data_IF_041119164964
#
_entry.id   IF_041119164964
#
_cell.length_a   1.000
_cell.length_b   1.000
_cell.length_c   1.000
_cell.angle_alpha   90.00
_cell.angle_beta   90.00
_cell.angle_gamma   90.00
#
_symmetry.space_group_name_H-M   'P 1'
#
loop_
_entity.id
_entity.type
_entity.pdbx_description
1 polymer ?
#
# COMPACT_ATOMS: atom_id res chain seq x y z
N UNK A 1 1.10 17.09 -2.62
CA UNK A 1 2.19 17.00 -2.19
C UNK A 1 1.78 15.94 -1.58
N UNK A 2 2.56 15.77 -2.09
CA UNK A 2 2.83 13.86 -1.70
C UNK A 2 3.13 13.83 -0.88
N UNK A 3 3.27 14.52 -0.32
CA UNK A 3 4.17 14.88 0.67
C UNK A 3 3.99 13.98 1.69
N UNK A 4 3.21 13.30 1.55
CA UNK A 4 2.69 12.92 3.09
C UNK A 4 3.56 11.43 3.48
N UNK A 5 4.49 11.18 2.93
CA UNK A 5 5.01 10.09 3.04
C UNK A 5 6.92 10.25 2.75
N UNK A 6 7.27 11.32 3.60
CA UNK A 6 8.45 11.85 3.56
C UNK A 6 9.42 11.24 4.24
N UNK A 7 10.45 11.02 4.99
CA UNK A 7 11.56 10.30 5.99
C UNK A 7 10.88 10.40 7.30
N UNK A 8 10.36 11.44 7.49
CA UNK A 8 10.15 11.78 8.86
C UNK A 8 8.08 11.46 9.02
N UNK A 9 7.49 11.23 8.21
CA UNK A 9 6.64 10.85 8.08
C UNK A 9 6.24 9.16 8.58
N UNK A 10 7.08 8.44 8.37
CA UNK A 10 7.26 6.76 8.39
C UNK A 10 7.69 6.65 9.71
N UNK A 11 6.80 5.32 9.75
CA UNK A 11 7.27 4.63 11.35
C UNK A 11 8.34 3.90 11.45
N UNK A 12 9.08 3.74 12.40
CA UNK A 12 10.70 3.36 12.38
C UNK A 12 10.08 1.96 12.27
N UNK A 13 8.94 1.32 12.87
CA UNK A 13 8.40 -0.58 12.43
C UNK A 13 8.45 -1.37 11.52
N UNK A 14 7.73 -0.11 10.20
CA UNK A 14 7.89 -0.99 9.20
C UNK A 14 9.50 -0.83 8.42
N UNK A 15 10.24 0.28 8.54
CA UNK A 15 11.66 0.02 8.22
C UNK A 15 12.56 -0.83 9.05
N UNK A 16 12.27 -1.18 10.18
CA UNK A 16 13.38 -2.11 11.02
C UNK A 16 12.53 -3.10 10.37
N UNK A 17 11.54 -3.71 10.65
CA UNK A 17 11.58 -5.10 10.05
C UNK A 17 10.83 -5.20 9.37
N UNK A 18 10.98 -4.58 7.61
CA UNK A 18 10.95 -4.62 6.77
C UNK A 18 11.62 -3.63 5.77
N UNK A 19 12.68 -3.57 5.98
CA UNK A 19 14.03 -2.38 5.44
C UNK A 19 13.87 -2.55 3.96
N UNK A 20 14.17 -3.77 3.59
CA UNK A 20 14.05 -4.16 2.72
C UNK A 20 13.37 -3.86 1.36
N UNK A 21 12.31 -4.52 1.50
CA UNK A 21 10.91 -3.98 0.93
C UNK A 21 10.39 -2.59 0.71
N UNK A 22 10.70 -2.02 2.02
CA UNK A 22 9.84 -0.40 1.99
C UNK A 22 11.12 0.46 1.11
N UNK A 23 12.55 -0.23 1.62
CA UNK A 23 13.56 0.66 0.34
C UNK A 23 13.19 0.56 -0.83
N UNK A 24 12.81 -0.99 -1.46
CA UNK A 24 12.85 -1.39 -2.74
C UNK A 24 10.99 -0.85 -3.33
N UNK A 25 10.09 -0.28 -2.50
CA UNK A 25 9.03 -0.33 -2.80
C UNK A 25 9.14 1.24 -2.81
N UNK A 26 9.58 1.69 -1.76
CA UNK A 26 9.64 3.39 -2.07
C UNK A 26 10.81 3.74 -3.68
N UNK A 27 11.75 3.02 -3.97
CA UNK A 27 12.30 3.47 -4.74
C UNK A 27 11.45 2.98 -6.45
N UNK A 28 10.67 2.40 -6.17
CA UNK A 28 10.49 1.53 -7.46
C UNK A 28 8.86 2.78 -7.43
N UNK A 29 7.86 2.41 -7.02
CA UNK A 29 6.67 2.85 -6.66
C UNK A 29 6.26 4.65 -5.73
N UNK A 30 7.01 4.56 -4.59
CA UNK A 30 6.64 5.64 -3.85
C UNK A 30 4.87 5.13 -3.07
N UNK A 31 4.78 6.28 -2.10
CA UNK A 31 4.10 5.70 -1.34
C UNK A 31 2.99 6.65 -1.90
N UNK A 32 2.20 7.51 -2.41
CA UNK A 32 2.17 8.54 -3.24
C UNK A 32 0.80 8.11 -3.86
N UNK A 33 -0.51 9.18 -4.28
CA UNK A 33 -1.56 8.65 -4.91
C UNK A 33 -2.09 7.63 -4.92
N UNK A 34 -2.90 7.68 -3.43
CA UNK A 34 -3.85 6.57 -3.28
C UNK A 34 -5.00 7.03 -4.04
N UNK A 35 -5.42 6.14 -4.61
CA UNK A 35 -6.78 6.02 -5.55
C UNK A 35 -8.34 5.56 -4.65
N UNK A 36 -7.87 4.42 -3.89
CA UNK A 36 -8.92 3.75 -3.59
C UNK A 36 -8.71 3.77 -2.00
N UNK A 37 -9.45 3.78 -0.96
CA UNK A 37 -8.96 3.75 0.35
C UNK A 37 -10.30 3.00 1.53
N UNK A 38 -9.96 2.72 2.44
CA UNK A 38 -10.96 2.03 3.11
C UNK A 38 -10.40 1.83 4.42
N UNK A 39 -11.20 2.05 5.99
CA UNK A 39 -10.68 1.95 6.79
C UNK A 39 -11.07 0.55 7.58
N UNK A 40 -9.93 0.36 8.21
CA UNK A 40 -9.97 -1.08 8.51
C UNK A 40 -9.26 -1.32 10.32
N UNK A 41 -9.89 -2.06 10.54
CA UNK A 41 -9.95 -2.53 12.13
C UNK A 41 -8.63 -3.08 12.14
N UNK A 42 -7.36 -2.50 12.80
CA UNK A 42 -6.33 -3.46 13.13
C UNK A 42 -5.74 -3.55 14.57
N UNK A 43 -5.57 -4.75 15.25
CA UNK A 43 -5.52 -4.51 16.81
C UNK A 43 -5.69 -3.71 18.09
N UNK A 44 -7.31 -3.50 17.37
CA UNK A 44 -8.30 -2.71 18.46
C UNK A 44 -8.14 -1.42 18.20
N UNK A 45 -7.49 -1.16 16.51
CA UNK A 45 -7.51 0.25 16.50
C UNK A 45 -7.97 0.46 14.71
N UNK A 46 -8.52 1.50 13.72
CA UNK A 46 -8.58 1.96 12.60
C UNK A 46 -7.36 2.16 12.57
N UNK A 47 -6.92 2.03 11.10
CA UNK A 47 -6.06 2.58 9.95
C UNK A 47 -6.75 2.71 8.73
N UNK A 48 -5.98 3.39 7.80
CA UNK A 48 -6.42 3.78 6.68
C UNK A 48 -5.47 2.91 5.37
N UNK A 49 -6.32 2.23 4.64
CA UNK A 49 -5.65 1.21 3.83
C UNK A 49 -5.87 1.63 2.38
N UNK A 50 -4.85 1.75 1.68
CA UNK A 50 -5.53 2.65 1.11
C UNK A 50 -4.80 2.05 -0.74
N UNK A 51 -5.15 2.23 -1.72
CA UNK A 51 -4.38 1.76 -3.10
C UNK A 51 -3.82 2.74 -4.31
N UNK A 52 -2.71 2.67 -4.17
CA UNK A 52 -2.21 4.05 -5.00
C UNK A 52 -2.11 3.59 -6.53
N UNK A 53 -2.02 4.35 -7.41
CA UNK A 53 -2.27 4.28 -8.59
C UNK A 53 -0.75 3.99 -8.95
N UNK A 54 -0.22 3.71 -8.18
CA UNK A 54 1.38 2.70 -8.95
C UNK A 54 0.46 1.41 -8.75
N UNK A 55 -0.18 0.93 -7.40
CA UNK A 55 -0.37 -0.33 -7.67
C UNK A 55 -0.30 -0.73 -6.04
N UNK A 56 0.20 -0.13 -5.51
CA UNK A 56 0.98 -0.22 -3.97
C UNK A 56 0.08 -0.18 -3.09
N UNK A 57 -0.39 -1.06 -1.81
CA UNK A 57 -1.19 -0.78 -0.67
C UNK A 57 -0.44 -0.01 0.41
N UNK A 58 -1.18 1.22 1.01
CA UNK A 58 -0.51 1.99 1.80
C UNK A 58 -1.30 1.55 3.28
N UNK A 59 -0.78 1.68 3.89
CA UNK A 59 -1.31 1.47 5.47
C UNK A 59 -0.92 3.17 6.33
N UNK A 60 -1.69 3.69 7.07
CA UNK A 60 -1.38 4.79 7.36
C UNK A 60 -2.46 4.93 9.08
N UNK A 61 -1.98 5.44 10.07
CA UNK A 61 -2.39 6.11 11.22
C UNK A 61 -4.13 6.61 10.72
N UNK A 62 -4.80 6.40 11.48
CA UNK A 62 -5.96 7.25 11.27
C UNK A 62 -6.09 8.48 11.13
N UNK A 63 -5.38 9.02 12.56
CA UNK A 63 -5.74 10.17 13.03
C UNK A 63 -3.89 11.53 12.80
N UNK A 64 -3.25 10.62 12.14
CA UNK A 64 -1.88 10.83 12.05
C UNK A 64 -0.97 10.34 10.35
N UNK A 65 -0.52 11.63 9.98
CA UNK A 65 0.09 10.98 8.80
C UNK A 65 1.37 10.28 8.99
N UNK A 66 1.10 9.41 9.51
CA UNK A 66 2.54 8.14 9.46
C UNK A 66 1.92 7.10 9.00
N UNK A 67 3.28 6.50 7.84
CA UNK A 67 2.80 5.37 7.41
C UNK A 67 2.93 4.05 7.90
N UNK A 68 2.13 3.32 8.46
CA UNK A 68 2.38 1.88 9.35
C UNK A 68 3.05 0.70 8.46
N UNK A 69 2.51 0.58 7.58
CA UNK A 69 3.50 -0.15 6.61
C UNK A 69 3.24 0.16 4.57
N UNK A 70 3.37 -0.45 3.73
CA UNK A 70 3.57 -0.67 2.80
C UNK A 70 3.61 -1.86 2.02
N UNK A 71 2.80 -2.66 0.93
CA UNK A 71 3.51 -3.86 0.45
C UNK A 71 2.64 -3.70 -0.70
N UNK A 72 3.06 -4.81 -1.70
CA UNK A 72 2.92 -5.06 -3.55
C UNK A 72 1.42 -5.75 -2.50
N UNK A 73 0.27 -5.47 -3.68
CA UNK A 73 -0.80 -6.48 -3.08
C UNK A 73 -0.89 -7.50 -4.54
N UNK A 74 -1.50 -8.59 -3.96
CA UNK A 74 -1.93 -9.34 -4.66
C UNK A 74 -2.60 -9.36 -5.78
N UNK A 75 -3.57 -10.29 -6.40
CA UNK A 75 -4.56 -9.66 -7.26
C UNK A 75 -5.92 -9.86 -6.38
N UNK A 76 -5.96 -10.77 -5.23
CA UNK A 76 -6.76 -10.69 -4.48
C UNK A 76 -7.16 -9.70 -3.09
N UNK A 77 -5.90 -9.44 -2.78
CA UNK A 77 -5.38 -8.05 -1.78
C UNK A 77 -5.99 -7.00 -2.53
N UNK A 78 -6.32 -6.63 -4.06
CA UNK A 78 -6.16 -5.75 -4.19
C UNK A 78 -8.18 -5.73 -4.55
N UNK A 79 -8.31 -7.02 -4.97
CA UNK A 79 -10.17 -6.99 -5.08
C UNK A 79 -10.24 -6.83 -3.71
N UNK A 80 -10.11 -7.41 -2.64
CA UNK A 80 -10.89 -6.73 -1.69
C UNK A 80 -10.91 -5.71 -0.94
N UNK A 81 -9.77 -4.64 -1.24
CA UNK A 81 -9.92 -3.59 -1.16
C UNK A 81 -10.88 -2.63 -1.77
N UNK A 82 -11.09 -3.13 -3.08
CA UNK A 82 -12.17 -2.34 -3.83
C UNK A 82 -13.45 -2.63 -2.98
N UNK A 83 -13.81 -4.20 -2.81
CA UNK A 83 -14.76 -4.59 -2.83
C UNK A 83 -15.21 -3.78 -1.20
N UNK A 84 -14.53 -3.46 -0.27
CA UNK A 84 -14.81 -2.96 1.03
C UNK A 84 -14.70 -1.94 0.69
N UNK A 85 -14.23 -1.19 -0.48
CA UNK A 85 -14.82 0.50 -0.75
C UNK A 85 -15.70 0.80 -1.57
N UNK A 86 -16.77 -0.24 -2.38
CA UNK A 86 -17.92 -0.29 -2.43
C UNK A 86 -17.92 -0.39 -3.91
N UNK A 87 -17.05 -1.04 -4.28
CA UNK A 87 -16.34 -0.75 -6.19
C UNK A 87 -16.77 -2.26 -6.33
N UNK A 88 -17.37 -2.70 -7.48
CA UNK A 88 -17.60 -3.63 -8.14
C UNK A 88 -16.72 -4.47 -8.38
N UNK A 89 -15.46 -3.84 -8.74
CA UNK A 89 -14.42 -4.76 -9.48
C UNK A 89 -13.42 -3.30 -9.30
N UNK A 90 -12.11 -3.19 -9.06
CA UNK A 90 -10.71 -3.09 -9.51
C UNK A 90 -11.05 -1.92 -10.69
N UNK A 91 -10.64 -0.65 -10.44
CA UNK A 91 -10.74 0.23 -11.69
C UNK A 91 -9.72 -0.54 -13.16
N UNK A 92 -10.19 -0.45 -14.19
CA UNK A 92 -8.87 -0.88 -15.23
C UNK A 92 -8.06 -0.48 -15.48
N UNK A 93 -7.20 0.79 -15.04
CA UNK A 93 -6.63 1.02 -15.34
C UNK A 93 -5.18 0.61 -13.90
N UNK A 94 -5.86 0.39 -12.78
CA UNK A 94 -5.01 0.04 -11.65
C UNK A 94 -5.25 -1.24 -12.07
N UNK A 95 -6.03 -2.25 -12.11
CA UNK A 95 -6.16 -3.74 -12.50
C UNK A 95 -4.97 -4.08 -13.14
N UNK A 96 -4.37 -3.37 -14.50
CA UNK A 96 -3.60 -3.39 -15.36
C UNK A 96 -2.03 -2.91 -15.00
N UNK A 97 -2.00 -2.12 -13.79
CA UNK A 97 -0.85 -1.43 -12.86
C UNK A 97 -0.32 -2.40 -12.42
N UNK A 98 -1.66 -3.91 -11.69
CA UNK A 98 -1.32 -4.15 -10.37
C UNK A 98 -0.93 -5.54 -11.23
N UNK A 99 -1.43 -5.90 -12.03
CA UNK A 99 -0.90 -7.42 -13.27
C UNK A 99 0.51 -6.92 -13.13
N UNK A 100 0.79 -5.71 -14.00
CA UNK A 100 2.12 -5.36 -14.19
C UNK A 100 3.36 -5.08 -12.81
N UNK A 101 3.28 -5.06 -12.30
CA UNK A 101 3.53 -5.35 -11.00
C UNK A 101 4.07 -6.89 -10.54
N UNK A 102 2.86 -7.73 -10.65
CA UNK A 102 3.15 -9.15 -10.14
C UNK A 102 3.78 -9.90 -10.99
N UNK A 103 3.97 -9.11 -12.40
CA UNK A 103 5.20 -9.74 -13.67
C UNK A 103 6.55 -9.20 -13.15
N UNK A 104 6.28 -7.70 -13.20
CA UNK A 104 7.75 -7.28 -13.42
C UNK A 104 8.93 -7.25 -11.63
N UNK A 105 8.06 -7.92 -10.55
CA UNK A 105 8.40 -7.58 -9.48
C UNK A 105 7.84 -8.70 -8.46
N UNK A 106 8.30 -9.81 -8.86
CA UNK A 106 7.27 -11.06 -8.13
C UNK A 106 7.91 -11.53 -6.73
N UNK A 107 9.02 -10.86 -7.20
CA UNK A 107 10.04 -10.71 -6.02
C UNK A 107 9.79 -9.76 -4.33
N UNK A 108 8.91 -9.06 -4.71
CA UNK A 108 8.55 -8.18 -3.94
C UNK A 108 7.32 -8.84 -2.99
N UNK A 109 6.48 -9.70 -3.66
CA UNK A 109 5.11 -10.19 -3.02
C UNK A 109 5.37 -11.31 -1.99
N UNK A 110 7.22 -11.74 -2.58
CA UNK A 110 7.24 -12.62 -1.62
C UNK A 110 8.50 -12.25 -0.24
N UNK A 111 8.28 -10.91 -0.38
CA UNK A 111 9.38 -10.46 1.08
C UNK A 111 8.59 -10.13 2.17
N UNK A 112 8.82 -10.93 3.16
CA UNK A 112 7.70 -10.90 3.90
C UNK A 112 8.79 -10.97 5.28
N UNK A 113 8.05 -10.25 6.24
CA UNK A 113 8.53 -9.56 7.20
C UNK A 113 9.00 -10.77 8.29
#
# INVERSE_FOLDING_TARGET
>A
MAIAYNSTNRTEHAYIDHPERMRLIEEYFGFTGIVVEILEKRKGQYARKGLTSAGIVVVRCLNEDKMITAYMPDEEQAKEICRKAGKKQVPPKLWKKIQKNLERHPELLYMVS
#
